data_IF_210997778515
#
_entry.id   IF_210997778515
#
_cell.length_a   1.000
_cell.length_b   1.000
_cell.length_c   1.000
_cell.angle_alpha   90.00
_cell.angle_beta   90.00
_cell.angle_gamma   90.00
#
_symmetry.space_group_name_H-M   'P 1'
#
loop_
_entity.id
_entity.type
_entity.pdbx_description
1 polymer ?
#
# COMPACT_ATOMS: atom_id res chain seq x y z
N UNK A 1 46.50 -15.11 21.49
CA UNK A 1 46.57 -14.10 21.30
C UNK A 1 46.32 -14.39 19.80
N UNK A 2 45.38 -14.03 18.69
CA UNK A 2 45.81 -13.93 17.25
C UNK A 2 44.62 -13.07 16.82
N UNK A 3 44.68 -11.93 16.82
CA UNK A 3 43.90 -10.88 16.12
C UNK A 3 43.54 -11.40 14.77
N UNK A 4 42.67 -11.29 14.73
CA UNK A 4 42.17 -11.58 13.13
C UNK A 4 41.84 -10.04 12.43
N UNK A 5 42.46 -8.99 12.35
CA UNK A 5 42.38 -7.88 11.91
C UNK A 5 41.45 -7.88 10.24
N UNK A 6 40.58 -7.91 10.31
CA UNK A 6 39.92 -7.35 8.90
C UNK A 6 40.03 -5.76 8.83
N UNK A 7 41.17 -6.16 7.37
CA UNK A 7 41.11 -4.97 7.21
C UNK A 7 40.18 -4.65 6.17
N UNK A 8 39.73 -3.29 6.63
CA UNK A 8 38.66 -3.07 5.64
C UNK A 8 38.98 -2.23 3.94
N UNK A 9 38.55 -3.40 3.45
CA UNK A 9 39.24 -2.38 1.53
C UNK A 9 37.96 -2.35 1.31
N UNK A 10 37.76 -0.95 1.33
CA UNK A 10 36.60 -0.32 0.30
C UNK A 10 36.55 -0.89 -1.02
N UNK A 11 35.70 -1.76 -1.09
CA UNK A 11 35.38 -2.33 -2.60
C UNK A 11 34.02 -1.24 -3.37
N UNK A 12 34.72 -0.78 -4.37
CA UNK A 12 33.84 0.32 -4.76
C UNK A 12 32.88 -0.26 -6.29
N UNK A 13 31.93 -0.42 -6.67
CA UNK A 13 31.48 -0.69 -7.52
C UNK A 13 31.32 0.65 -8.92
N UNK A 14 32.12 -0.17 -10.00
CA UNK A 14 32.19 0.45 -10.93
C UNK A 14 31.16 1.42 -11.41
N UNK A 15 30.77 2.75 -11.59
CA UNK A 15 29.93 3.44 -12.08
C UNK A 15 28.50 2.96 -12.93
N UNK A 16 29.05 2.71 -13.88
CA UNK A 16 28.19 1.56 -14.93
C UNK A 16 27.32 0.67 -14.55
N UNK A 17 28.03 -0.14 -13.44
CA UNK A 17 26.93 -1.22 -12.91
C UNK A 17 26.15 -1.21 -11.66
N UNK A 18 26.12 0.69 -11.69
CA UNK A 18 25.00 0.89 -10.52
C UNK A 18 23.86 0.77 -11.02
N UNK A 19 22.76 0.16 -10.40
CA UNK A 19 21.41 0.43 -10.41
C UNK A 19 21.22 1.96 -11.08
N UNK A 20 20.03 2.14 -11.75
CA UNK A 20 19.30 3.68 -12.16
C UNK A 20 18.67 4.11 -10.87
N UNK A 21 17.96 3.32 -9.79
CA UNK A 21 17.75 3.25 -8.84
C UNK A 21 18.00 2.53 -7.43
N UNK A 22 18.89 3.40 -6.50
CA UNK A 22 19.53 2.38 -5.54
C UNK A 22 18.22 2.00 -4.28
N UNK A 23 16.81 1.92 -4.59
CA UNK A 23 16.21 1.94 -3.62
C UNK A 23 15.26 0.62 -3.80
N UNK A 24 16.18 -0.16 -2.86
CA UNK A 24 15.97 -2.17 -2.71
C UNK A 24 15.73 -2.37 -1.21
N UNK A 25 14.46 -1.55 -0.64
CA UNK A 25 14.44 -1.65 0.98
C UNK A 25 12.96 -3.22 0.41
N UNK A 26 12.88 -3.44 1.63
CA UNK A 26 11.70 -4.32 1.85
C UNK A 26 10.44 -4.24 2.08
N UNK A 27 10.40 -2.72 2.13
CA UNK A 27 8.68 -1.90 2.50
C UNK A 27 9.56 -1.30 3.34
N UNK A 28 9.52 0.37 3.65
CA UNK A 28 9.04 1.20 2.54
C UNK A 28 10.04 0.67 0.72
N UNK A 29 9.09 0.85 -0.16
CA UNK A 29 10.22 0.27 -1.17
C UNK A 29 10.03 1.29 -2.61
N UNK A 30 10.49 1.02 -3.69
CA UNK A 30 10.62 2.33 -4.90
C UNK A 30 9.26 2.26 -5.07
N UNK A 31 8.82 3.70 -4.97
CA UNK A 31 7.24 4.56 -5.82
C UNK A 31 8.22 4.73 -7.12
N UNK A 32 7.44 4.35 -8.39
CA UNK A 32 7.85 4.52 -9.85
C UNK A 32 7.61 6.34 -9.86
N UNK A 33 8.37 7.27 -10.38
CA UNK A 33 7.67 8.17 -10.85
C UNK A 33 6.39 8.79 -11.23
N UNK A 34 6.50 8.01 -12.38
CA UNK A 34 4.84 8.47 -13.10
C UNK A 34 3.82 7.84 -11.95
N UNK A 35 4.11 6.80 -10.94
CA UNK A 35 3.21 6.85 -9.70
C UNK A 35 2.52 8.15 -8.84
N UNK A 36 3.97 9.08 -9.05
CA UNK A 36 3.38 10.26 -8.14
C UNK A 36 3.15 11.21 -9.23
N UNK A 37 3.53 11.02 -10.61
CA UNK A 37 2.30 11.75 -11.78
C UNK A 37 1.28 12.17 -11.20
N UNK A 38 0.75 10.56 -11.52
CA UNK A 38 -0.57 9.75 -11.04
C UNK A 38 -1.40 10.97 -10.25
N UNK A 39 -0.59 10.86 -8.86
CA UNK A 39 -0.70 11.25 -7.82
C UNK A 39 -1.05 12.65 -7.88
N UNK A 40 -0.32 13.35 -8.23
CA UNK A 40 -0.28 14.68 -8.49
C UNK A 40 -1.54 15.07 -9.71
N UNK A 41 -1.52 14.22 -10.72
CA UNK A 41 -3.45 14.90 -11.19
C UNK A 41 -4.38 14.01 -10.50
N UNK A 42 -4.13 13.43 -9.46
CA UNK A 42 -5.36 13.05 -8.93
C UNK A 42 -5.59 14.20 -7.82
N UNK A 43 -5.06 15.16 -7.55
CA UNK A 43 -4.96 15.80 -6.20
C UNK A 43 -6.47 16.53 -5.74
N UNK A 44 -7.03 16.57 -6.89
CA UNK A 44 -9.04 17.00 -6.92
C UNK A 44 -9.45 16.21 -5.91
N UNK A 45 -8.99 14.87 -5.95
CA UNK A 45 -9.28 14.07 -4.59
C UNK A 45 -9.30 14.30 -3.23
N UNK A 46 -7.82 14.62 -2.84
CA UNK A 46 -7.60 14.74 -1.72
C UNK A 46 -8.12 15.70 -1.10
N UNK A 47 -8.10 15.39 0.18
CA UNK A 47 -9.01 16.07 1.37
C UNK A 47 -10.60 15.95 0.98
N UNK A 48 -11.10 15.43 -0.15
CA UNK A 48 -12.61 15.18 -0.37
C UNK A 48 -13.43 13.92 0.35
N UNK A 49 -14.21 14.03 0.42
CA UNK A 49 -14.97 12.41 1.65
C UNK A 49 -15.22 11.55 1.05
N UNK A 50 -14.71 10.50 1.94
CA UNK A 50 -14.71 8.98 1.22
C UNK A 50 -16.05 8.68 0.53
N UNK A 51 -16.88 9.15 1.08
CA UNK A 51 -18.47 8.67 0.97
C UNK A 51 -18.52 9.16 -0.38
N UNK A 52 -18.48 10.51 -0.86
CA UNK A 52 -18.92 10.91 -2.05
C UNK A 52 -18.37 9.73 -3.60
N UNK A 53 -18.89 10.18 -4.60
CA UNK A 53 -18.70 9.56 -5.44
C UNK A 53 -17.53 9.86 -6.36
N UNK A 54 -16.81 10.56 -6.62
CA UNK A 54 -15.44 10.59 -7.21
C UNK A 54 -14.08 9.78 -6.33
N UNK A 55 -14.54 9.43 -4.74
CA UNK A 55 -13.38 8.46 -4.33
C UNK A 55 -14.36 7.10 -4.08
N UNK A 56 -15.61 7.19 -4.09
CA UNK A 56 -16.05 5.55 -4.64
C UNK A 56 -15.77 5.39 -5.87
N UNK A 57 -15.52 5.88 -6.97
CA UNK A 57 -15.35 5.86 -8.58
C UNK A 57 -13.60 5.07 -8.39
N UNK A 58 -12.86 6.03 -7.68
CA UNK A 58 -11.62 5.57 -7.52
C UNK A 58 -11.28 4.26 -6.72
N UNK A 59 -11.94 4.09 -5.57
CA UNK A 59 -12.29 2.89 -5.30
C UNK A 59 -12.78 1.52 -5.68
N UNK A 60 -13.68 1.93 -6.89
CA UNK A 60 -14.33 0.92 -8.33
C UNK A 60 -13.21 0.74 -8.92
N UNK A 61 -12.50 1.29 -9.22
CA UNK A 61 -11.26 0.92 -10.32
C UNK A 61 -10.03 0.36 -9.96
N UNK A 62 -9.68 0.57 -8.67
CA UNK A 62 -8.88 -0.32 -7.92
C UNK A 62 -9.32 -1.80 -7.80
N UNK A 63 -10.97 -1.67 -7.38
CA UNK A 63 -11.16 -3.26 -7.59
C UNK A 63 -10.93 -3.78 -8.68
N UNK A 64 -11.61 -3.27 -9.80
CA UNK A 64 -10.98 -3.92 -11.19
C UNK A 64 -10.29 -3.86 -11.63
N UNK A 65 -9.16 -3.17 -11.70
CA UNK A 65 -8.00 -3.53 -11.67
C UNK A 65 -7.39 -4.89 -11.33
N UNK A 66 -7.62 -5.00 -9.84
CA UNK A 66 -7.09 -5.78 -9.22
C UNK A 66 -7.59 -7.25 -9.07
N UNK A 67 -9.08 -7.52 -9.73
CA UNK A 67 -9.39 -8.78 -9.89
C UNK A 67 -9.10 -8.99 -11.60
N UNK A 68 -8.85 -7.69 -12.57
CA UNK A 68 -8.46 -8.28 -13.64
C UNK A 68 -6.60 -8.76 -13.48
N UNK A 69 -5.76 -8.11 -12.38
CA UNK A 69 -4.44 -8.60 -12.26
C UNK A 69 -4.88 -9.49 -11.89
N UNK A 70 -5.48 -10.36 -11.04
CA UNK A 70 -5.45 -11.82 -10.53
C UNK A 70 -6.29 -12.82 -10.94
N UNK A 71 -7.31 -12.27 -12.35
CA UNK A 71 -8.28 -13.36 -12.72
C UNK A 71 -8.39 -13.58 -12.02
N UNK A 72 -9.65 -12.74 -11.39
CA UNK A 72 -10.73 -12.86 -9.97
C UNK A 72 -12.00 -13.72 -10.61
N UNK A 73 -12.84 -14.86 -10.02
CA UNK A 73 -13.59 -15.14 -10.09
C UNK A 73 -14.82 -14.40 -10.11
N UNK A 74 -16.02 -13.95 -10.68
CA UNK A 74 -17.07 -13.62 -9.96
C UNK A 74 -17.61 -13.72 -8.92
N UNK A 75 -17.76 -12.66 -8.16
CA UNK A 75 -17.87 -12.43 -6.71
C UNK A 75 -16.89 -12.52 -5.41
N UNK A 76 -15.53 -13.05 -6.25
CA UNK A 76 -14.19 -12.71 -5.57
C UNK A 76 -13.67 -11.25 -4.56
N UNK A 77 -13.70 -10.40 -5.38
CA UNK A 77 -13.44 -9.74 -5.24
C UNK A 77 -14.29 -8.68 -4.15
N UNK A 78 -15.58 -9.21 -4.10
CA UNK A 78 -16.38 -8.32 -2.72
C UNK A 78 -15.61 -9.18 -1.68
N UNK A 79 -15.37 -10.58 -1.32
CA UNK A 79 -15.25 -10.72 -0.01
C UNK A 79 -13.89 -10.22 0.30
N UNK A 80 -12.64 -10.32 -0.37
CA UNK A 80 -11.27 -9.65 0.36
C UNK A 80 -12.00 -8.10 0.71
N UNK A 81 -12.57 -7.29 0.68
CA UNK A 81 -12.43 -6.02 0.83
C UNK A 81 -13.95 -5.73 1.69
N UNK A 82 -14.62 -6.68 2.14
CA UNK A 82 -15.70 -6.56 3.50
C UNK A 82 -14.71 -6.33 4.40
N UNK A 83 -13.70 -6.88 4.87
CA UNK A 83 -12.54 -7.04 5.61
C UNK A 83 -12.34 -4.82 6.22
N UNK A 84 -12.10 -4.11 5.08
CA UNK A 84 -12.06 -2.84 5.27
C UNK A 84 -13.11 -1.68 5.66
N UNK A 85 -14.17 -2.35 5.55
CA UNK A 85 -15.40 -1.86 6.75
C UNK A 85 -15.77 -2.13 7.54
N UNK A 86 -15.61 -3.33 7.85
CA UNK A 86 -15.68 -3.69 9.59
C UNK A 86 -14.89 -3.54 10.53
N UNK A 87 -13.62 -3.32 10.33
CA UNK A 87 -12.80 -2.92 11.29
C UNK A 87 -12.59 -1.06 11.26
N UNK A 88 -13.84 -0.47 11.06
CA UNK A 88 -14.16 0.92 11.09
C UNK A 88 -15.55 0.97 12.06
N UNK A 89 -16.28 -0.08 11.87
CA UNK A 89 -17.56 0.44 12.69
C UNK A 89 -17.16 0.67 14.26
N UNK A 90 -17.75 1.64 14.56
CA UNK A 90 -17.95 2.08 15.99
C UNK A 90 -18.67 1.19 16.71
N UNK A 91 -18.17 0.40 18.04
CA UNK A 91 -18.66 -0.55 18.74
C UNK A 91 -20.32 -0.16 18.94
N UNK A 92 -21.09 -1.38 19.07
CA UNK A 92 -22.29 -1.10 19.68
C UNK A 92 -22.46 -0.27 20.89
N UNK A 93 -22.58 1.46 21.13
CA UNK A 93 -22.90 1.28 22.80
C UNK A 93 -23.75 0.02 23.46
N UNK A 94 -23.24 -1.21 23.77
CA UNK A 94 -23.81 -1.77 24.43
C UNK A 94 -24.23 -1.40 26.01
N UNK A 95 -25.79 -1.42 26.52
CA UNK A 95 -25.94 -1.71 27.71
C UNK A 95 -26.00 -2.52 28.19
N UNK A 96 -24.95 -3.09 29.04
CA UNK A 96 -24.61 -4.45 29.99
C UNK A 96 -26.30 -3.87 30.82
N UNK A 97 -26.97 -5.31 30.23
CA UNK A 97 -28.13 -6.17 31.33
C UNK A 97 -27.63 -6.27 32.47
N UNK A 98 -27.58 -5.07 33.43
CA UNK A 98 -27.59 -5.11 34.98
C UNK A 98 -28.73 -6.07 35.40
N UNK A 99 -28.47 -7.39 35.64
CA UNK A 99 -29.15 -8.63 36.34
C UNK A 99 -30.08 -7.95 37.60
N UNK A 100 -31.25 -8.16 37.74
CA UNK A 100 -31.83 -7.91 38.77
C UNK A 100 -31.63 -8.90 39.80
#
# INVERSE_FOLDING_TARGET
MTENTTAQASLTIPHELLPADGRFGAGPSKVRSAQLDALSAAQDLLGTSHRQAPVKNLVGEVREGLAALFSAPAGYGQLAMRWCSELVAPQPSGTLPVSA
#
